data_IF_413787968286
#
_entry.id   IF_413787968286
#
_cell.length_a   1.000
_cell.length_b   1.000
_cell.length_c   1.000
_cell.angle_alpha   90.00
_cell.angle_beta   90.00
_cell.angle_gamma   90.00
#
_symmetry.space_group_name_H-M   'P 1'
#
loop_
_entity.id
_entity.type
_entity.pdbx_description
1 polymer ?
#
# COMPACT_ATOMS: atom_id res chain seq x y z
N UNK A 1 28.38 17.57 -5.58
CA UNK A 1 27.25 17.50 -5.94
C UNK A 1 25.88 16.95 -5.50
N UNK A 2 25.00 17.71 -5.38
CA UNK A 2 24.21 17.54 -4.44
C UNK A 2 22.73 16.86 -5.68
N UNK A 3 22.59 15.81 -5.29
CA UNK A 3 22.03 14.99 -6.46
C UNK A 3 20.40 15.23 -6.10
N UNK A 4 19.92 16.32 -6.50
CA UNK A 4 18.34 16.96 -6.34
C UNK A 4 17.39 15.76 -6.60
N UNK A 5 17.41 15.20 -5.37
CA UNK A 5 16.19 14.11 -5.40
C UNK A 5 14.33 14.84 -6.01
N UNK A 6 14.74 14.77 -7.01
CA UNK A 6 13.29 15.04 -7.33
C UNK A 6 12.32 13.89 -6.71
N UNK A 7 11.62 14.39 -5.70
CA UNK A 7 10.61 13.35 -5.48
C UNK A 7 9.50 13.16 -6.02
N UNK A 8 9.60 12.57 -6.92
CA UNK A 8 8.33 12.19 -8.38
C UNK A 8 8.22 11.21 -7.35
N UNK A 9 6.81 11.12 -6.75
CA UNK A 9 6.33 10.35 -6.40
C UNK A 9 5.68 9.36 -7.38
N UNK A 10 6.05 8.26 -7.81
CA UNK A 10 5.59 7.59 -9.01
C UNK A 10 4.10 6.90 -8.66
N UNK A 11 3.68 7.08 -9.36
CA UNK A 11 2.00 6.45 -9.35
C UNK A 11 2.64 5.03 -9.78
N UNK A 12 2.02 4.26 -8.59
CA UNK A 12 2.15 2.91 -9.21
C UNK A 12 1.07 2.02 -10.41
N UNK A 13 1.69 1.78 -11.52
CA UNK A 13 -0.06 1.36 -12.57
C UNK A 13 -0.96 0.47 -11.45
N UNK A 14 -0.47 -0.11 -10.53
CA UNK A 14 -1.59 -0.65 -10.40
C UNK A 14 -2.81 -0.44 -8.66
N UNK A 15 -2.07 0.96 -8.88
CA UNK A 15 -2.57 1.91 -7.75
C UNK A 15 -4.18 1.93 -7.33
N UNK A 16 -4.48 1.72 -8.23
CA UNK A 16 -6.14 1.76 -8.90
C UNK A 16 -6.67 0.28 -7.50
N UNK A 17 -6.43 -1.01 -8.49
CA UNK A 17 -6.72 -1.90 -7.88
C UNK A 17 -6.65 -2.01 -6.44
N UNK A 18 -5.05 -1.95 -5.99
CA UNK A 18 -4.47 -2.40 -5.11
C UNK A 18 -5.09 -1.02 -4.04
N UNK A 19 -5.57 0.11 -4.27
CA UNK A 19 -6.49 0.56 -3.25
C UNK A 19 -8.27 0.20 -3.33
N UNK A 20 -8.41 -0.42 -4.28
CA UNK A 20 -9.69 -1.09 -4.24
C UNK A 20 -9.79 -2.35 -3.70
N UNK A 21 -8.88 -3.05 -3.39
CA UNK A 21 -8.42 -4.33 -2.57
C UNK A 21 -8.56 -3.75 -1.42
N UNK A 22 -7.77 -3.00 -0.96
CA UNK A 22 -7.36 -2.40 0.62
C UNK A 22 -8.47 -1.61 1.13
N UNK A 23 -9.55 -0.59 0.18
CA UNK A 23 -10.90 -0.59 0.80
C UNK A 23 -11.73 -1.92 0.93
N UNK A 24 -11.73 -2.76 0.31
CA UNK A 24 -12.56 -4.05 0.62
C UNK A 24 -12.02 -5.03 1.75
N UNK A 25 -11.25 -4.91 2.12
CA UNK A 25 -10.06 -5.87 2.82
C UNK A 25 -10.70 -4.57 4.40
N UNK A 26 -10.86 -3.64 4.51
CA UNK A 26 -11.05 -2.80 5.28
C UNK A 26 -12.56 -2.51 5.60
N UNK A 27 -13.43 -2.69 4.85
CA UNK A 27 -14.63 -2.57 5.19
C UNK A 27 -15.22 -4.18 5.19
N UNK A 28 -14.78 -5.00 4.79
CA UNK A 28 -14.81 -6.49 5.27
C UNK A 28 -14.36 -6.80 6.55
N UNK A 29 -14.65 -8.18 6.62
CA UNK A 29 -14.29 -8.71 7.85
C UNK A 29 -12.62 -9.70 7.84
N UNK A 30 -11.87 -9.69 8.88
CA UNK A 30 -10.93 -10.72 8.67
C UNK A 30 -11.02 -11.44 8.63
N UNK A 31 -10.62 -11.95 7.38
CA UNK A 31 -10.05 -13.35 7.04
C UNK A 31 -8.96 -13.66 6.48
N UNK A 32 -8.62 -14.76 6.93
CA UNK A 32 -7.08 -15.04 6.43
C UNK A 32 -6.56 -14.85 5.11
N UNK A 33 -7.57 -14.78 4.32
CA UNK A 33 -7.22 -14.48 2.82
C UNK A 33 -6.64 -13.06 2.59
N UNK A 34 -7.52 -12.15 3.10
CA UNK A 34 -7.60 -10.48 3.19
C UNK A 34 -5.74 -10.29 3.94
N UNK A 35 -5.87 -10.87 4.90
CA UNK A 35 -4.45 -10.75 6.16
C UNK A 35 -3.71 -11.14 4.94
N UNK A 36 -3.27 -12.18 4.25
CA UNK A 36 -2.38 -12.44 3.18
C UNK A 36 -1.92 -11.70 1.91
N UNK A 37 -3.61 -11.26 1.24
CA UNK A 37 -3.45 -9.83 0.09
C UNK A 37 -2.64 -8.78 1.31
N UNK A 38 -2.80 -8.35 2.51
CA UNK A 38 -2.22 -6.70 2.86
C UNK A 38 -0.87 -7.16 3.23
N UNK A 39 -0.61 -8.37 3.65
CA UNK A 39 1.15 -8.77 3.93
C UNK A 39 1.95 -8.33 2.43
N UNK A 40 1.34 -9.13 1.14
CA UNK A 40 0.93 -9.19 -0.45
C UNK A 40 1.27 -7.73 -0.52
N UNK A 41 0.39 -6.94 -0.23
CA UNK A 41 0.54 -5.64 -0.86
C UNK A 41 1.78 -4.66 -0.01
N UNK A 42 1.57 -5.18 1.23
CA UNK A 42 3.09 -4.60 1.62
C UNK A 42 4.23 -4.73 1.26
N UNK A 43 4.29 -5.78 0.61
CA UNK A 43 5.59 -6.33 0.04
C UNK A 43 6.04 -5.43 -0.96
N UNK A 44 4.61 -5.61 -1.83
CA UNK A 44 4.87 -5.10 -3.31
C UNK A 44 4.99 -3.46 -2.96
N UNK A 45 4.90 -2.81 -1.89
CA UNK A 45 5.24 -1.41 -1.99
C UNK A 45 6.51 -1.44 -1.49
N UNK A 46 7.25 -1.99 -0.64
CA UNK A 46 8.48 -1.79 0.01
C UNK A 46 9.31 -1.38 -0.64
N UNK A 47 9.95 -0.20 -0.24
CA UNK A 47 11.16 0.33 -1.34
C UNK A 47 10.33 0.82 -2.53
N UNK A 48 9.10 0.54 -2.71
CA UNK A 48 8.47 2.08 -4.05
C UNK A 48 8.55 3.59 -3.51
N UNK A 49 9.58 4.09 -4.68
CA UNK A 49 10.30 5.44 -4.53
C UNK A 49 8.27 6.45 -5.07
N UNK A 50 7.40 6.13 -4.16
CA UNK A 50 6.27 6.70 -4.23
C UNK A 50 5.16 5.87 -3.62
N UNK A 51 3.58 6.19 -4.00
CA UNK A 51 2.63 5.79 -3.51
C UNK A 51 2.44 6.03 -2.00
N UNK A 52 3.14 7.11 -1.09
CA UNK A 52 3.23 7.13 0.54
C UNK A 52 1.83 6.49 0.96
N UNK A 53 0.74 7.32 0.21
CA UNK A 53 -0.71 7.24 0.99
C UNK A 53 -0.91 5.70 0.89
N UNK A 54 -1.01 4.90 -0.10
CA UNK A 54 -1.00 3.58 0.20
C UNK A 54 -0.43 3.14 1.21
N UNK A 55 0.82 3.19 0.97
CA UNK A 55 1.76 2.35 2.15
C UNK A 55 1.49 2.93 3.63
N UNK A 56 0.92 4.35 3.88
CA UNK A 56 0.68 4.71 5.18
C UNK A 56 -1.56 4.20 5.70
N UNK A 57 -1.83 3.81 4.52
CA UNK A 57 -2.97 3.32 4.60
C UNK A 57 -3.23 1.37 4.61
N UNK A 58 -2.02 0.86 4.36
CA UNK A 58 -1.62 -0.05 4.76
C UNK A 58 -0.90 -0.26 6.01
N UNK A 59 -0.15 0.64 6.51
CA UNK A 59 0.09 0.64 7.90
C UNK A 59 -1.20 0.95 8.77
N UNK A 60 -1.86 1.57 8.73
CA UNK A 60 -3.24 1.70 9.38
C UNK A 60 -4.34 0.57 9.46
N UNK A 61 -4.37 0.00 8.40
CA UNK A 61 -5.18 -1.47 8.28
C UNK A 61 -4.13 -2.85 8.93
N UNK A 62 -3.24 -2.48 8.94
CA UNK A 62 -2.09 -3.65 9.95
C UNK A 62 -2.69 -3.16 11.44
N UNK A 63 -2.67 -1.85 11.64
CA UNK A 63 -2.53 -1.70 13.42
C UNK A 63 -3.75 -1.47 13.59
N UNK A 64 -5.05 -1.67 12.89
CA UNK A 64 -5.84 -1.61 13.23
C UNK A 64 -6.60 -3.27 13.45
N UNK A 65 -5.93 -3.95 12.88
CA UNK A 65 -5.91 -5.58 12.94
C UNK A 65 -5.32 -5.93 13.99
#
# INVERSE_FOLDING_TARGET
MADNQTNKDYLHPQYRKDRELLNTILAGEPEPLSMAELARLRIRYDGFQGARDIQRDLDKALEQW
#
